data_IF_956297972787
#
_entry.id   IF_956297972787
#
_cell.length_a   1.000
_cell.length_b   1.000
_cell.length_c   1.000
_cell.angle_alpha   90.00
_cell.angle_beta   90.00
_cell.angle_gamma   90.00
#
_symmetry.space_group_name_H-M   'P 1'
#
loop_
_entity.id
_entity.type
_entity.pdbx_description
1 polymer ?
#
# COMPACT_ATOMS: atom_id res chain seq x y z
N UNK A 1 2.33 -19.92 31.83
CA UNK A 1 1.82 -20.01 30.66
C UNK A 1 2.21 -19.64 29.82
N UNK A 2 2.60 -19.81 28.54
CA UNK A 2 3.22 -19.30 27.29
C UNK A 2 1.84 -18.38 26.34
N UNK A 3 2.59 -17.44 26.49
CA UNK A 3 1.65 -16.33 25.00
C UNK A 3 1.34 -17.37 24.07
N UNK A 4 0.37 -16.99 23.17
CA UNK A 4 -0.02 -17.79 21.90
C UNK A 4 0.25 -17.03 20.98
N UNK A 5 0.93 -17.65 20.00
CA UNK A 5 1.45 -16.92 18.76
C UNK A 5 0.36 -16.69 17.53
N UNK A 6 -1.06 -16.24 18.05
CA UNK A 6 -1.98 -15.70 17.30
C UNK A 6 -2.17 -14.08 17.44
N UNK A 7 -1.50 -13.78 18.53
CA UNK A 7 -1.48 -12.15 18.59
C UNK A 7 -0.47 -11.80 16.88
N UNK A 8 -0.60 -11.81 15.81
CA UNK A 8 -0.16 -11.35 15.37
C UNK A 8 0.01 -9.40 15.04
N UNK A 9 1.34 -9.24 16.04
CA UNK A 9 1.54 -7.63 16.31
C UNK A 9 0.74 -6.64 15.27
N UNK A 10 -0.16 -6.12 14.97
CA UNK A 10 -0.58 -5.38 13.83
C UNK A 10 -0.02 -3.93 14.00
N UNK A 11 1.02 -3.93 12.95
CA UNK A 11 1.95 -2.96 12.81
C UNK A 11 1.00 -2.07 12.45
N UNK A 12 1.28 -0.71 13.26
CA UNK A 12 0.42 0.86 13.02
C UNK A 12 0.16 1.57 11.50
N UNK A 13 1.67 1.29 10.81
CA UNK A 13 1.81 0.82 9.77
C UNK A 13 2.65 -0.18 8.64
N UNK A 14 2.47 -0.71 7.79
CA UNK A 14 3.15 -1.31 6.72
C UNK A 14 3.50 -0.78 6.01
N UNK A 15 5.26 -1.68 5.53
CA UNK A 15 5.54 -0.92 4.48
C UNK A 15 4.99 -1.92 2.95
N UNK A 16 4.78 -0.38 2.00
CA UNK A 16 4.09 -0.70 0.92
C UNK A 16 5.19 -0.11 -0.27
N UNK A 17 5.22 -1.05 -1.42
CA UNK A 17 6.22 -0.52 -2.60
C UNK A 17 5.41 0.41 -3.34
N UNK A 18 5.85 1.71 -3.97
CA UNK A 18 5.30 3.08 -4.38
C UNK A 18 5.93 3.42 -5.79
N UNK A 19 5.49 3.98 -6.45
CA UNK A 19 6.03 4.34 -7.28
C UNK A 19 7.12 6.13 -7.01
N UNK A 20 8.17 5.57 -7.48
CA UNK A 20 9.53 6.75 -6.92
C UNK A 20 9.01 7.60 -7.32
N UNK A 21 8.06 8.46 -8.37
CA UNK A 21 7.68 9.63 -8.54
C UNK A 21 6.32 9.89 -7.80
N UNK A 22 6.37 9.49 -6.97
CA UNK A 22 5.07 9.89 -5.35
C UNK A 22 6.45 10.59 -4.91
N UNK A 23 7.27 10.19 -4.40
CA UNK A 23 8.03 10.86 -3.28
C UNK A 23 8.36 12.12 -3.88
N UNK A 24 7.92 12.93 -4.79
CA UNK A 24 7.74 14.07 -5.11
C UNK A 24 6.86 14.87 -3.90
N UNK A 25 6.27 14.04 -3.68
CA UNK A 25 5.19 15.27 -2.44
C UNK A 25 5.75 14.65 -1.10
N UNK A 26 5.28 15.65 0.01
CA UNK A 26 5.13 15.15 1.27
C UNK A 26 4.95 13.95 1.67
N UNK A 27 5.95 13.28 2.46
CA UNK A 27 5.32 11.80 2.95
C UNK A 27 4.27 11.29 3.70
N UNK A 28 3.54 12.57 4.65
CA UNK A 28 2.10 12.83 5.13
C UNK A 28 1.25 12.70 4.56
N UNK A 29 1.56 13.28 3.18
CA UNK A 29 0.11 13.80 2.01
C UNK A 29 -0.10 12.19 1.16
N UNK A 30 0.90 11.64 1.51
CA UNK A 30 1.24 10.42 0.28
C UNK A 30 0.91 9.43 1.25
N UNK A 31 0.70 9.11 2.60
CA UNK A 31 0.09 8.17 3.91
C UNK A 31 -1.44 8.61 4.00
N UNK A 32 -1.56 10.03 3.76
CA UNK A 32 -3.20 10.10 3.77
C UNK A 32 -3.82 9.88 2.47
N UNK A 33 -3.03 10.19 1.41
CA UNK A 33 -3.51 9.12 0.41
C UNK A 33 -3.59 8.32 0.11
N UNK A 34 -2.61 7.18 0.09
CA UNK A 34 -2.53 5.94 -0.32
C UNK A 34 -3.62 5.12 1.08
N UNK A 35 -3.44 5.75 2.28
CA UNK A 35 -4.52 5.22 3.39
C UNK A 35 -5.97 5.44 3.04
N UNK A 36 -6.14 6.38 2.57
CA UNK A 36 -7.78 7.33 2.62
C UNK A 36 -8.35 6.32 0.97
N UNK A 37 -7.42 5.99 -0.16
CA UNK A 37 -8.08 4.95 -1.33
C UNK A 37 -8.01 3.92 -0.93
N UNK A 38 -7.04 3.35 -0.21
CA UNK A 38 -7.16 1.64 0.21
C UNK A 38 -8.17 1.20 1.09
N UNK A 39 -8.76 2.48 1.71
CA UNK A 39 -9.96 2.57 2.88
C UNK A 39 -11.11 2.42 2.31
N UNK A 40 -11.36 3.74 1.18
CA UNK A 40 -12.61 3.73 0.31
C UNK A 40 -12.44 1.93 -0.26
N UNK A 41 -11.90 1.96 -1.13
CA UNK A 41 -11.90 0.61 -1.64
C UNK A 41 -12.44 -0.73 -1.10
N UNK A 42 -11.30 -0.77 -0.02
CA UNK A 42 -11.82 -2.27 1.08
C UNK A 42 -13.11 -1.84 1.47
N UNK A 43 -13.90 -0.86 1.89
CA UNK A 43 -15.21 -0.94 1.98
C UNK A 43 -16.21 -1.51 1.10
N UNK A 44 -15.76 -0.83 0.03
CA UNK A 44 -16.30 -1.79 -1.24
C UNK A 44 -16.46 -3.02 -1.78
N UNK A 45 -15.14 -3.42 -1.57
CA UNK A 45 -14.46 -4.84 -2.32
C UNK A 45 -14.19 -5.91 -1.03
N UNK A 46 -13.74 -4.94 -0.10
CA UNK A 46 -13.64 -6.03 1.33
C UNK A 46 -12.16 -6.64 0.95
N UNK A 47 -11.44 -5.98 -0.07
CA UNK A 47 -10.00 -6.85 -0.29
C UNK A 47 -9.74 -4.97 -0.25
N UNK A 48 -8.03 -5.22 0.05
CA UNK A 48 -6.73 -4.17 -0.63
C UNK A 48 -6.52 -4.73 -1.69
N UNK A 49 -6.34 -5.53 -2.88
CA UNK A 49 -6.28 -5.77 -4.17
C UNK A 49 -7.43 -5.14 -5.18
N UNK A 50 -6.63 -4.75 -5.99
CA UNK A 50 -6.99 -3.56 -6.96
C UNK A 50 -7.48 -2.31 -7.01
N UNK A 51 -7.49 -2.30 -5.23
CA UNK A 51 -7.13 -0.46 -4.91
C UNK A 51 -6.55 0.30 -6.34
N UNK A 52 -7.19 1.23 -7.22
CA UNK A 52 -6.86 1.98 -7.89
C UNK A 52 -6.69 4.04 -6.94
N UNK A 53 -5.54 4.20 -6.91
CA UNK A 53 -4.88 5.59 -6.81
C UNK A 53 -4.19 6.03 -8.00
N UNK A 54 -4.67 7.24 -7.97
CA UNK A 54 -4.08 8.15 -8.53
C UNK A 54 -3.08 9.65 -8.30
N UNK A 55 -2.10 9.66 -8.35
CA UNK A 55 -1.80 10.79 -7.27
C UNK A 55 -0.89 11.50 -8.48
N UNK A 56 -1.09 12.88 -8.65
CA UNK A 56 -0.59 13.63 -10.06
C UNK A 56 -0.95 13.05 -11.16
N UNK A 57 0.00 12.60 -12.10
CA UNK A 57 -0.21 11.84 -13.91
C UNK A 57 -0.25 10.49 -13.14
N UNK A 58 0.18 9.88 -12.42
CA UNK A 58 0.93 8.23 -11.73
C UNK A 58 -0.13 8.01 -11.13
N UNK A 59 -1.03 6.75 -11.68
CA UNK A 59 -2.23 6.22 -11.48
C UNK A 59 -1.45 4.58 -11.18
N UNK A 60 -1.93 3.99 -10.10
CA UNK A 60 -1.15 2.28 -9.33
C UNK A 60 -2.30 2.13 -9.23
N UNK A 61 -2.35 0.84 -9.07
CA UNK A 61 -3.10 -0.58 -8.96
C UNK A 61 -2.57 -1.06 -7.44
N UNK A 62 -2.65 -1.31 -6.09
CA UNK A 62 -2.68 -2.29 -5.15
C UNK A 62 -2.61 -3.90 -5.81
N UNK A 63 -1.17 -4.15 -5.52
CA UNK A 63 -1.13 -5.37 -6.07
C UNK A 63 0.01 -6.52 -4.70
N UNK A 64 -0.33 -7.66 -4.66
CA UNK A 64 0.24 -8.06 -3.23
C UNK A 64 1.59 -8.68 -4.01
N UNK A 65 2.65 -7.97 -3.24
CA UNK A 65 3.73 -8.40 -3.92
C UNK A 65 4.61 -8.97 -2.51
N UNK A 66 5.14 -10.85 -2.29
CA UNK A 66 5.49 -10.84 -0.72
C UNK A 66 4.49 -10.51 0.31
N UNK A 67 4.91 -9.84 1.07
CA UNK A 67 4.30 -9.31 2.09
C UNK A 67 4.18 -8.08 2.21
N UNK A 68 4.21 -7.18 1.19
CA UNK A 68 4.46 -6.42 1.08
C UNK A 68 2.84 -5.40 -0.12
N UNK A 69 2.43 -4.58 -0.16
CA UNK A 69 1.11 -3.83 -0.93
C UNK A 69 2.11 -3.48 -1.51
N UNK A 70 2.06 -3.49 -3.28
CA UNK A 70 2.96 -2.92 -3.82
C UNK A 70 1.46 -2.12 -5.18
N UNK A 71 1.78 -0.94 -5.00
CA UNK A 71 1.25 -0.13 -5.78
C UNK A 71 1.73 0.45 -6.87
N UNK A 72 1.30 -0.98 -8.17
CA UNK A 72 2.15 -1.23 -9.09
C UNK A 72 1.39 -0.13 -10.30
N UNK A 73 2.39 0.72 -11.02
CA UNK A 73 1.13 1.69 -12.52
C UNK A 73 0.86 0.75 -13.27
N UNK A 74 -0.24 1.83 -13.72
CA UNK A 74 -1.23 0.98 -14.42
C UNK A 74 -0.36 0.26 -16.14
N UNK A 75 0.65 1.44 -16.76
CA UNK A 75 1.61 0.98 -17.17
C UNK A 75 2.69 0.41 -17.41
N UNK A 76 2.79 -0.21 -16.03
CA UNK A 76 4.11 -1.36 -15.96
C UNK A 76 3.44 -2.78 -15.95
N UNK A 77 4.09 -3.12 -16.91
CA UNK A 77 3.79 -4.43 -17.64
C UNK A 77 4.83 -6.11 -16.59
N UNK A 78 5.86 -5.33 -15.98
CA UNK A 78 6.86 -6.06 -15.07
C UNK A 78 5.85 -6.93 -14.06
N UNK A 79 6.78 -8.35 -13.46
CA UNK A 79 5.94 -9.02 -12.67
C UNK A 79 6.13 -8.57 -11.22
N UNK A 80 7.66 -7.64 -11.21
CA UNK A 80 8.01 -7.51 -10.40
C UNK A 80 8.53 -6.00 -9.76
N UNK A 81 8.38 -5.88 -9.06
CA UNK A 81 9.03 -4.36 -8.42
C UNK A 81 10.22 -3.90 -8.36
N UNK A 82 10.79 -3.34 -9.60
CA UNK A 82 12.27 -2.84 -9.61
C UNK A 82 12.90 -1.45 -9.03
N UNK A 83 13.89 -1.16 -8.80
CA UNK A 83 14.69 -0.05 -8.39
C UNK A 83 14.81 0.46 -9.68
N UNK A 84 15.13 1.39 -10.48
CA UNK A 84 14.81 2.77 -9.45
C UNK A 84 13.29 2.98 -9.48
N UNK A 85 12.39 2.44 -10.36
CA UNK A 85 11.08 2.59 -10.64
C UNK A 85 10.24 2.82 -9.50
N UNK A 86 10.26 1.85 -8.36
CA UNK A 86 9.58 1.73 -6.92
C UNK A 86 10.62 2.12 -5.61
N UNK A 87 10.10 2.70 -4.78
CA UNK A 87 10.67 2.81 -3.32
C UNK A 87 9.75 2.51 -2.20
N UNK A 88 10.25 2.62 -1.36
CA UNK A 88 9.42 1.82 -0.68
C UNK A 88 9.19 2.83 0.66
N UNK A 89 7.56 2.67 1.26
CA UNK A 89 6.82 3.95 2.14
C UNK A 89 6.31 3.21 3.31
N UNK A 90 6.09 4.29 4.58
CA UNK A 90 5.63 2.75 5.47
C UNK A 90 4.22 4.04 5.61
N UNK A 91 2.87 3.05 5.62
CA UNK A 91 2.03 3.67 4.94
C UNK A 91 0.96 3.36 6.43
N UNK A 92 -0.11 3.74 7.20
CA UNK A 92 -0.84 3.17 7.95
C UNK A 92 -1.61 2.34 7.50
N UNK A 93 -1.72 1.06 8.37
CA UNK A 93 -2.51 -0.06 8.19
C UNK A 93 -4.21 0.19 8.32
N UNK A 94 -4.54 0.19 7.18
CA UNK A 94 -6.75 0.24 7.33
C UNK A 94 -6.90 -1.16 7.81
N UNK A 95 -6.61 -2.28 7.12
CA UNK A 95 -6.83 -3.69 7.19
C UNK A 95 -6.59 -4.03 8.82
N UNK A 96 -6.20 -3.82 9.71
CA UNK A 96 -5.26 -3.85 10.76
C UNK A 96 -6.26 -3.31 12.03
N UNK A 97 -6.55 -2.08 11.98
CA UNK A 97 -7.52 -1.26 12.43
C UNK A 97 -8.74 -2.02 12.42
N UNK A 98 -9.39 -2.00 11.21
CA UNK A 98 -10.99 -2.71 11.61
C UNK A 98 -11.05 -4.12 10.94
N UNK A 99 -9.74 -5.08 11.37
CA UNK A 99 -10.47 -6.71 11.35
C UNK A 99 -11.27 -7.03 12.30
#
# INVERSE_FOLDING_TARGET
MSPSLKEAFCAKKTQHIIPSEWLSYPMAALDCIIYSGIKEHYNHYKTVKGASITIGEVSATAKRYKECVWMCKESDMSKIPSAPQYSLAWIDNYACKHK
#
